data_IF_204463261248
#
_entry.id   IF_204463261248
#
_cell.length_a   1.000
_cell.length_b   1.000
_cell.length_c   1.000
_cell.angle_alpha   90.00
_cell.angle_beta   90.00
_cell.angle_gamma   90.00
#
_symmetry.space_group_name_H-M   'P 1'
#
loop_
_entity.id
_entity.type
_entity.pdbx_description
1 polymer ?
#
# COMPACT_ATOMS: atom_id res chain seq x y z
N UNK A 1 10.89 9.42 -6.27
CA UNK A 1 10.13 11.09 -6.44
C UNK A 1 10.58 11.65 -4.91
N UNK A 2 10.33 12.90 -4.63
CA UNK A 2 10.39 13.85 -3.21
C UNK A 2 8.68 13.23 -2.49
N UNK A 3 8.90 13.13 -1.50
CA UNK A 3 7.38 12.89 -0.42
C UNK A 3 6.47 13.81 -0.92
N UNK A 4 6.82 14.86 -0.95
CA UNK A 4 6.05 15.86 -0.77
C UNK A 4 5.09 15.75 -2.71
N UNK A 5 6.04 15.63 -3.52
CA UNK A 5 5.58 14.92 -5.13
C UNK A 5 4.87 13.91 -4.71
N UNK A 6 5.18 12.94 -4.13
CA UNK A 6 4.11 11.77 -3.65
C UNK A 6 2.90 11.83 -3.69
N UNK A 7 2.85 12.55 -2.29
CA UNK A 7 1.48 13.43 -1.71
C UNK A 7 0.79 14.17 -2.59
N UNK A 8 1.44 14.92 -3.11
CA UNK A 8 0.32 15.51 -4.56
C UNK A 8 -0.07 14.68 -5.43
N UNK A 9 0.57 13.36 -5.87
CA UNK A 9 0.22 12.90 -7.40
C UNK A 9 -0.79 11.91 -6.73
N UNK A 10 -0.39 10.75 -5.92
CA UNK A 10 -1.04 10.07 -5.41
C UNK A 10 -3.06 10.42 -4.97
N UNK A 11 -2.95 11.75 -4.45
CA UNK A 11 -4.08 12.23 -4.89
C UNK A 11 -4.91 12.22 -6.16
N UNK A 12 -4.22 12.11 -7.12
CA UNK A 12 -4.64 12.18 -8.21
C UNK A 12 -4.81 10.76 -9.23
N UNK A 13 -4.42 9.62 -8.37
CA UNK A 13 -4.59 8.61 -9.02
C UNK A 13 -5.13 7.14 -7.54
N UNK A 14 -5.78 6.27 -8.65
CA UNK A 14 -5.87 5.42 -7.68
C UNK A 14 -5.13 3.59 -8.30
N UNK A 15 -3.97 4.11 -8.52
CA UNK A 15 -3.08 3.23 -9.16
C UNK A 15 -1.65 3.61 -9.26
N UNK A 16 -0.63 2.92 -8.14
CA UNK A 16 0.40 3.19 -7.86
C UNK A 16 1.27 3.15 -8.95
N UNK A 17 1.06 2.51 -9.52
CA UNK A 17 1.82 1.94 -10.94
C UNK A 17 1.66 3.73 -12.31
N UNK A 18 0.68 4.13 -11.92
CA UNK A 18 0.45 5.61 -12.46
C UNK A 18 1.35 6.70 -12.25
N UNK A 19 1.57 6.28 -11.32
CA UNK A 19 2.70 7.51 -10.45
C UNK A 19 3.82 7.55 -11.18
N UNK A 20 4.94 6.19 -11.81
CA UNK A 20 5.63 6.09 -12.61
C UNK A 20 5.74 6.93 -13.76
N UNK A 21 4.58 6.98 -14.17
CA UNK A 21 4.32 7.66 -15.64
C UNK A 21 2.49 7.85 -15.95
N UNK A 22 2.04 8.89 -15.92
CA UNK A 22 1.00 9.26 -16.39
C UNK A 22 -0.19 8.63 -17.43
N UNK A 23 0.05 7.71 -17.13
CA UNK A 23 -0.66 6.42 -18.01
C UNK A 23 -1.10 5.60 -16.78
N UNK A 24 -2.29 4.93 -16.59
CA UNK A 24 -2.43 3.84 -15.79
C UNK A 24 -1.64 2.64 -16.61
N UNK A 25 -1.57 1.75 -15.97
CA UNK A 25 -0.77 0.32 -16.71
C UNK A 25 0.28 -0.65 -16.26
N UNK A 26 0.49 -1.56 -17.19
CA UNK A 26 1.98 -2.56 -16.45
C UNK A 26 3.17 -1.69 -16.56
N UNK A 27 4.16 -1.58 -15.60
CA UNK A 27 5.28 -0.91 -15.65
C UNK A 27 6.06 -1.58 -16.92
N UNK A 28 7.03 -0.54 -17.89
CA UNK A 28 7.74 -1.49 -18.11
C UNK A 28 9.14 -0.40 -18.27
N UNK A 29 10.65 -1.29 -18.00
CA UNK A 29 11.95 -0.50 -18.01
C UNK A 29 12.43 -1.35 -19.10
N UNK A 30 13.00 -0.15 -20.47
CA UNK A 30 13.88 -0.75 -21.51
C UNK A 30 13.37 -2.21 -22.22
N UNK A 31 12.20 -2.04 -22.15
CA UNK A 31 11.73 -3.03 -23.11
C UNK A 31 11.36 -4.60 -21.63
N UNK A 32 11.70 -4.50 -20.52
CA UNK A 32 11.25 -5.66 -19.63
C UNK A 32 9.98 -4.95 -19.23
N UNK A 33 8.78 -5.82 -18.88
CA UNK A 33 7.95 -5.74 -18.33
C UNK A 33 7.15 -7.19 -18.04
N UNK A 34 6.36 -7.17 -17.02
CA UNK A 34 5.59 -8.53 -16.40
C UNK A 34 6.53 -9.01 -15.79
N UNK A 35 6.65 -10.09 -15.83
CA UNK A 35 7.87 -10.80 -13.96
C UNK A 35 9.19 -10.82 -14.71
N UNK A 36 9.54 -10.52 -16.19
CA UNK A 36 11.03 -9.70 -16.24
C UNK A 36 11.30 -8.65 -15.95
N UNK A 37 10.18 -7.77 -15.02
CA UNK A 37 10.68 -6.70 -14.40
C UNK A 37 10.14 -6.86 -12.89
N UNK A 38 11.53 -6.84 -12.00
CA UNK A 38 11.37 -7.26 -10.49
C UNK A 38 10.81 -5.95 -10.07
N UNK A 39 9.36 -6.49 -8.95
CA UNK A 39 8.89 -5.52 -8.52
C UNK A 39 8.31 -5.89 -7.10
N UNK A 40 9.22 -4.63 -6.02
CA UNK A 40 8.96 -5.26 -4.93
C UNK A 40 8.02 -4.23 -4.12
N UNK A 41 7.43 -4.63 -3.33
CA UNK A 41 6.62 -3.82 -2.14
C UNK A 41 6.64 -4.63 -0.84
N UNK A 42 7.21 -3.42 -0.16
CA UNK A 42 8.04 -3.74 1.32
C UNK A 42 8.90 -4.97 1.64
N UNK A 43 10.21 -4.78 0.14
CA UNK A 43 10.98 -5.94 0.51
C UNK A 43 10.50 -7.27 -0.61
N UNK A 44 9.00 -7.21 -0.57
CA UNK A 44 8.72 -8.92 -0.74
C UNK A 44 8.62 -8.67 -2.90
N UNK A 45 8.66 -9.86 -3.12
CA UNK A 45 8.87 -9.86 -4.68
C UNK A 45 7.36 -10.01 -4.72
N UNK A 46 6.15 -9.25 -5.20
CA UNK A 46 5.22 -9.11 -5.64
C UNK A 46 5.20 -9.89 -7.48
N UNK A 47 4.63 -10.90 -7.93
CA UNK A 47 4.14 -11.42 -9.38
C UNK A 47 3.14 -11.22 -9.57
N UNK A 48 2.99 -10.85 -10.99
CA UNK A 48 1.48 -10.71 -10.83
C UNK A 48 0.54 -12.45 -10.97
N UNK A 49 -0.42 -11.96 -9.85
CA UNK A 49 -1.25 -13.73 -9.61
C UNK A 49 -2.20 -13.55 -10.77
N UNK A 50 -2.36 -13.05 -11.98
CA UNK A 50 -3.61 -13.33 -12.62
C UNK A 50 -2.40 -13.93 -14.11
N UNK A 51 -3.39 -15.20 -14.25
CA UNK A 51 -2.62 -16.02 -15.28
C UNK A 51 -2.29 -14.45 -16.65
N UNK A 52 -3.12 -13.76 -17.06
CA UNK A 52 -3.29 -12.95 -18.06
C UNK A 52 -1.86 -11.82 -17.69
N UNK A 53 -1.69 -11.86 -16.88
CA UNK A 53 -0.53 -10.26 -16.26
C UNK A 53 -1.44 -9.03 -16.47
N UNK A 54 -2.85 -8.93 -16.50
CA UNK A 54 -3.09 -7.28 -16.65
C UNK A 54 -3.31 -6.60 -15.54
N UNK A 55 -2.92 -6.97 -14.47
CA UNK A 55 -2.99 -5.96 -13.11
C UNK A 55 -1.66 -6.05 -12.99
N UNK A 56 -0.88 -4.70 -12.56
CA UNK A 56 0.63 -4.60 -12.41
C UNK A 56 0.72 -5.05 -10.65
N UNK A 57 1.90 -5.43 -10.48
CA UNK A 57 2.44 -5.39 -8.90
C UNK A 57 2.12 -5.22 -8.09
N UNK A 58 2.20 -3.32 -8.55
CA UNK A 58 2.13 -2.08 -7.65
C UNK A 58 0.57 -1.82 -7.68
N UNK A 59 -0.53 -2.83 -7.94
CA UNK A 59 -1.92 -2.62 -7.29
C UNK A 59 -2.11 -2.78 -6.09
N UNK A 60 -1.37 -3.86 -5.41
CA UNK A 60 -1.21 -4.15 -4.39
C UNK A 60 -1.29 -3.32 -2.80
N UNK A 61 -0.35 -2.16 -3.45
CA UNK A 61 0.02 -0.97 -2.36
C UNK A 61 -0.90 0.58 -3.00
N UNK A 62 -1.75 0.59 -2.33
CA UNK A 62 -2.69 2.11 -2.09
C UNK A 62 -1.29 3.24 -2.42
N UNK A 63 -1.73 4.10 -3.42
CA UNK A 63 -0.99 5.51 -3.47
C UNK A 63 -0.78 6.13 -2.61
N UNK A 64 -1.83 6.06 -1.29
CA UNK A 64 -1.71 6.69 -0.19
C UNK A 64 -0.91 6.95 0.66
N UNK A 65 -1.14 5.20 0.64
CA UNK A 65 -0.21 4.30 1.47
C UNK A 65 1.02 4.30 1.38
N UNK A 66 1.57 4.98 0.06
CA UNK A 66 3.01 4.61 -0.63
C UNK A 66 4.14 5.74 0.34
N UNK A 67 5.23 4.97 0.77
CA UNK A 67 6.48 6.46 1.55
C UNK A 67 7.43 6.74 0.36
N UNK A 68 7.65 5.50 -0.21
CA UNK A 68 8.88 5.59 -1.75
C UNK A 68 8.45 4.76 -2.80
N UNK A 69 8.22 5.54 -3.88
CA UNK A 69 8.82 4.59 -5.29
C UNK A 69 9.99 5.02 -5.51
N UNK A 70 10.69 3.60 -6.05
CA UNK A 70 12.00 3.96 -6.30
C UNK A 70 12.17 2.84 -7.99
N UNK A 71 12.42 3.74 -9.09
CA UNK A 71 12.99 3.04 -10.57
C UNK A 71 14.54 2.83 -10.36
N UNK A 72 15.34 1.35 -10.42
CA UNK A 72 16.30 0.77 -10.76
C UNK A 72 16.37 0.54 -12.29
N UNK A 73 17.53 1.63 -12.71
CA UNK A 73 17.20 0.88 -14.26
C UNK A 73 18.93 0.72 -14.95
N UNK A 74 19.24 0.19 -15.18
CA UNK A 74 21.07 0.05 -15.17
C UNK A 74 21.39 -0.71 -14.20
N UNK A 75 22.80 0.33 -14.18
CA UNK A 75 23.65 -0.28 -12.83
C UNK A 75 22.81 0.00 -11.57
N UNK A 76 22.24 -1.21 -10.93
CA UNK A 76 21.20 -1.52 -9.74
C UNK A 76 22.06 -1.86 -8.64
N UNK A 77 22.02 -1.96 -7.14
CA UNK A 77 22.37 -3.02 -6.22
C UNK A 77 21.99 -4.01 -6.31
N UNK A 78 22.60 -5.32 -6.18
CA UNK A 78 22.59 -6.40 -5.98
C UNK A 78 21.55 -6.87 -4.92
N UNK A 79 21.22 -6.19 -3.94
CA UNK A 79 20.41 -6.53 -3.05
C UNK A 79 18.84 -5.98 -3.91
N UNK A 80 18.83 -5.34 -4.73
CA UNK A 80 17.28 -5.05 -5.73
C UNK A 80 17.36 -5.96 -7.10
N UNK A 81 18.73 -6.59 -7.69
CA UNK A 81 18.92 -7.03 -8.62
C UNK A 81 18.74 -6.25 -9.77
N UNK A 82 18.55 -6.57 -10.83
CA UNK A 82 18.66 -5.86 -12.22
C UNK A 82 18.05 -4.59 -12.13
N UNK A 83 17.48 -4.19 -13.64
CA UNK A 83 16.07 -3.18 -13.70
C UNK A 83 14.88 -4.05 -12.79
N UNK A 84 14.44 -2.92 -12.09
CA UNK A 84 13.56 -3.02 -11.28
C UNK A 84 12.80 -1.97 -10.38
N UNK A 85 11.70 -2.16 -9.83
CA UNK A 85 10.87 -1.32 -9.21
C UNK A 85 10.70 -1.25 -7.60
N UNK A 86 10.97 -0.22 -6.85
CA UNK A 86 10.66 -0.90 -5.30
C UNK A 86 9.58 0.51 -4.97
N UNK A 87 9.01 -0.24 -4.29
CA UNK A 87 7.70 0.54 -4.01
C UNK A 87 7.72 -0.15 -2.36
N UNK A 88 7.71 1.19 -1.18
CA UNK A 88 7.69 0.81 0.12
C UNK A 88 6.45 1.88 0.84
N UNK A 89 5.68 1.15 1.70
CA UNK A 89 5.14 1.70 2.15
C UNK A 89 5.09 2.91 3.33
N UNK A 90 4.62 4.33 3.49
CA UNK A 90 5.03 4.91 4.34
C UNK A 90 5.51 4.41 5.80
N UNK A 91 5.89 4.96 6.21
CA UNK A 91 7.21 4.69 7.59
C UNK A 91 5.68 4.86 8.85
N UNK A 92 5.51 3.81 9.69
CA UNK A 92 4.15 4.80 10.45
C UNK A 92 4.87 5.98 11.61
N UNK A 93 4.08 6.89 11.74
CA UNK A 93 4.38 7.77 12.57
C UNK A 93 4.03 7.39 13.91
N UNK A 94 5.51 7.79 14.78
CA UNK A 94 5.49 6.97 16.20
C UNK A 94 5.09 8.53 17.08
N UNK A 95 4.61 8.46 18.62
CA UNK A 95 4.84 9.75 19.35
C UNK A 95 6.02 9.45 19.77
N UNK A 96 6.40 10.68 20.02
CA UNK A 96 7.47 11.16 20.56
C UNK A 96 7.55 10.98 21.75
N UNK A 97 9.05 10.56 22.51
CA UNK A 97 9.27 9.87 23.91
C UNK A 97 8.59 10.30 24.94
N UNK A 98 7.71 9.98 25.55
CA UNK A 98 7.32 10.85 26.75
C UNK A 98 5.23 11.76 26.03
N UNK A 99 5.63 11.52 24.59
CA UNK A 99 4.39 11.95 24.28
C UNK A 99 2.95 11.01 24.40
N UNK A 100 3.05 9.71 24.75
CA UNK A 100 2.29 8.71 24.98
C UNK A 100 1.14 8.49 23.93
N UNK A 101 0.36 9.50 23.53
CA UNK A 101 -0.61 9.09 22.45
C UNK A 101 -0.50 10.25 21.29
N UNK A 102 -0.62 9.08 19.60
CA UNK A 102 -0.14 10.10 18.78
C UNK A 102 -1.81 9.74 18.12
N UNK A 103 -2.43 10.86 17.55
CA UNK A 103 -4.02 11.21 16.81
C UNK A 103 -3.52 11.18 15.57
N UNK A 104 -3.78 10.60 14.49
CA UNK A 104 -3.39 11.53 13.19
C UNK A 104 -4.45 11.23 12.02
N UNK A 105 -4.56 11.20 10.70
CA UNK A 105 -5.87 11.39 10.08
C UNK A 105 -5.69 11.61 8.71
N UNK A 106 -6.02 11.45 7.97
CA UNK A 106 -6.15 11.84 6.80
C UNK A 106 -7.42 12.01 5.70
N UNK A 107 -7.87 12.79 5.32
CA UNK A 107 -9.20 12.80 4.52
C UNK A 107 -8.95 13.16 3.15
N UNK A 108 -9.40 12.28 1.88
CA UNK A 108 -9.21 12.30 0.26
C UNK A 108 -10.37 12.72 -0.22
N UNK A 109 -10.33 13.16 -1.12
CA UNK A 109 -11.20 13.73 -2.22
C UNK A 109 -10.42 13.89 -3.29
N UNK A 110 -11.04 13.74 -4.11
CA UNK A 110 -10.80 13.72 -5.67
C UNK A 110 -11.85 13.97 -7.18
N UNK A 111 -11.31 14.87 -7.67
CA UNK A 111 -12.53 15.38 -8.62
C UNK A 111 -12.23 15.49 -10.14
N UNK A 112 -12.00 15.27 -11.39
CA UNK A 112 -11.74 15.03 -12.42
C UNK A 112 -12.68 15.60 -13.57
N UNK A 113 -12.83 16.31 -14.42
CA UNK A 113 -13.00 17.09 -15.41
C UNK A 113 -13.60 16.11 -16.73
N UNK A 114 -12.50 15.27 -16.92
CA UNK A 114 -12.56 14.49 -18.11
C UNK A 114 -13.78 12.98 -17.65
N UNK A 115 -14.67 13.21 -17.85
CA UNK A 115 -16.09 12.22 -17.62
C UNK A 115 -16.41 12.56 -16.14
N UNK A 116 -16.22 13.62 -15.59
CA UNK A 116 -17.00 14.42 -14.18
C UNK A 116 -17.02 13.18 -13.50
N UNK A 117 -16.19 12.57 -12.94
CA UNK A 117 -15.54 11.99 -12.15
C UNK A 117 -14.94 12.22 -10.62
N UNK A 118 -16.24 12.02 -9.80
CA UNK A 118 -15.75 12.43 -8.26
C UNK A 118 -15.21 11.33 -7.82
N UNK A 119 -14.03 11.34 -6.44
CA UNK A 119 -14.33 10.46 -5.47
C UNK A 119 -13.53 10.77 -4.54
N UNK A 120 -14.34 9.85 -2.94
CA UNK A 120 -13.75 10.30 -1.96
C UNK A 120 -13.51 9.02 -0.61
N UNK A 121 -12.76 9.12 0.10
CA UNK A 121 -12.19 8.40 0.52
C UNK A 121 -11.93 9.18 2.12
N UNK A 122 -12.29 8.42 3.51
CA UNK A 122 -11.84 9.27 4.17
C UNK A 122 -10.85 7.52 5.02
N UNK A 123 -9.74 8.38 5.72
CA UNK A 123 -8.66 7.39 6.67
C UNK A 123 -8.94 8.03 7.97
N UNK A 124 -9.16 7.33 9.21
CA UNK A 124 -7.95 7.62 10.15
C UNK A 124 -7.26 6.29 10.79
N UNK A 125 -6.14 6.99 11.29
CA UNK A 125 -5.12 6.12 12.20
C UNK A 125 -4.82 6.91 13.66
N UNK A 126 -5.43 6.26 14.61
CA UNK A 126 -5.19 6.47 15.71
C UNK A 126 -3.93 5.43 16.67
N UNK A 127 -2.91 6.17 17.29
CA UNK A 127 -1.56 5.31 17.70
C UNK A 127 -2.14 5.72 19.17
N UNK A 128 -1.55 4.70 20.20
CA UNK A 128 -1.20 4.67 21.57
C UNK A 128 0.38 4.25 21.37
N UNK A 129 1.06 4.95 22.26
CA UNK A 129 2.82 4.50 22.41
C UNK A 129 2.97 4.32 23.59
N UNK A 130 3.15 3.27 23.96
CA UNK A 130 3.57 2.99 25.72
C UNK A 130 5.37 2.82 25.89
N UNK A 131 6.06 3.76 26.26
CA UNK A 131 7.30 3.72 26.64
C UNK A 131 7.44 3.35 27.87
N UNK A 132 8.49 1.98 28.40
CA UNK A 132 8.27 2.22 30.18
C UNK A 132 9.32 0.97 30.03
N UNK A 133 10.90 1.92 30.89
CA UNK A 133 12.36 1.08 30.81
C UNK A 133 12.53 1.21 29.42
N UNK A 134 13.16 0.02 29.02
CA UNK A 134 13.63 -0.73 27.60
C UNK A 134 12.62 -1.12 26.60
N UNK A 135 10.98 -1.00 27.14
CA UNK A 135 10.03 -1.31 25.99
C UNK A 135 9.46 -0.09 25.29
N UNK A 136 9.40 -0.19 24.31
CA UNK A 136 8.19 0.60 23.51
C UNK A 136 7.54 -0.07 22.80
N UNK A 137 6.19 -0.06 23.40
CA UNK A 137 4.65 -0.82 22.63
C UNK A 137 4.00 0.03 21.80
N UNK A 138 3.39 -0.46 20.71
CA UNK A 138 2.40 0.53 20.04
C UNK A 138 1.04 -0.54 19.57
N UNK A 139 -0.12 0.46 19.65
CA UNK A 139 -1.44 -0.22 19.53
C UNK A 139 -1.87 0.65 18.23
N UNK A 140 -1.93 0.33 16.99
CA UNK A 140 -2.67 1.07 15.97
C UNK A 140 -4.04 0.92 15.58
N UNK A 141 -4.59 1.61 15.40
CA UNK A 141 -6.04 1.62 14.95
C UNK A 141 -6.15 2.43 13.48
N UNK A 142 -6.57 1.68 12.12
CA UNK A 142 -6.56 2.24 10.99
C UNK A 142 -8.02 2.12 10.68
N UNK A 143 -8.81 3.40 10.46
CA UNK A 143 -10.17 3.06 9.94
C UNK A 143 -10.54 3.61 8.74
N UNK A 144 -11.01 2.77 7.76
CA UNK A 144 -11.12 3.15 6.23
C UNK A 144 -12.78 3.30 5.61
N UNK A 145 -13.36 4.37 5.65
CA UNK A 145 -14.76 4.27 5.50
C UNK A 145 -15.10 3.79 3.92
N UNK A 146 -16.53 3.18 3.61
CA UNK A 146 -16.58 2.70 2.40
C UNK A 146 -16.85 3.30 1.53
N UNK A 147 -16.72 3.11 0.44
CA UNK A 147 -16.33 3.99 -0.74
C UNK A 147 -17.97 3.15 -1.96
N UNK A 148 -18.76 4.59 -1.81
CA UNK A 148 -19.82 3.87 -2.31
C UNK A 148 -20.45 5.03 -3.56
N UNK A 149 -19.63 6.29 -4.08
CA UNK A 149 -19.85 6.78 -4.80
C UNK A 149 -18.57 6.75 -6.07
N UNK A 150 -19.17 6.20 -6.96
CA UNK A 150 -18.04 5.31 -8.37
C UNK A 150 -18.26 5.98 -9.35
N UNK A 151 -17.69 6.17 -10.47
CA UNK A 151 -17.05 7.13 -11.24
C UNK A 151 -17.40 5.91 -12.69
N UNK A 152 -18.47 5.55 -13.30
CA UNK A 152 -18.83 4.97 -14.52
C UNK A 152 -17.95 5.04 -15.54
N UNK A 153 -16.98 6.44 -15.86
CA UNK A 153 -16.43 6.22 -16.65
C UNK A 153 -14.89 5.88 -16.21
N UNK A 154 -14.75 5.30 -14.87
CA UNK A 154 -13.24 4.68 -14.47
C UNK A 154 -13.53 3.28 -13.98
N UNK A 155 -14.78 2.77 -14.54
CA UNK A 155 -15.40 1.31 -13.77
C UNK A 155 -14.97 1.26 -12.32
N UNK A 156 -15.17 1.81 -11.80
CA UNK A 156 -14.82 1.93 -10.40
C UNK A 156 -15.85 1.28 -9.52
N UNK A 157 -15.05 0.49 -8.45
CA UNK A 157 -16.21 -1.16 -7.68
C UNK A 157 -16.47 -0.07 -5.96
N UNK A 158 -17.78 -0.98 -5.53
CA UNK A 158 -17.64 -0.07 -4.38
C UNK A 158 -17.01 -1.21 -3.01
N UNK A 159 -15.98 -0.59 -2.51
CA UNK A 159 -15.58 -1.23 -1.63
C UNK A 159 -16.57 -1.01 -0.02
N UNK A 160 -16.17 -2.09 0.44
CA UNK A 160 -16.63 -2.16 2.22
C UNK A 160 -15.85 -1.11 3.05
N UNK A 161 -16.27 -0.30 3.70
CA UNK A 161 -15.35 0.65 5.15
C UNK A 161 -14.57 -0.94 5.89
N UNK A 162 -13.84 -1.06 6.40
CA UNK A 162 -13.03 -1.43 7.16
C UNK A 162 -12.25 -0.63 8.56
N UNK A 163 -11.61 -1.46 9.31
CA UNK A 163 -11.28 -1.19 10.39
C UNK A 163 -10.26 -2.44 10.66
N UNK A 164 -8.68 -2.04 11.06
CA UNK A 164 -7.53 -2.79 11.41
C UNK A 164 -6.46 -2.51 12.41
N UNK A 165 -6.60 -3.55 13.12
CA UNK A 165 -5.41 -3.26 14.28
C UNK A 165 -4.18 -3.92 13.71
N UNK A 166 -2.92 -2.83 14.44
CA UNK A 166 -1.85 -3.39 14.51
C UNK A 166 -1.55 -3.21 15.57
N UNK A 167 -0.58 -4.32 15.91
CA UNK A 167 0.15 -3.74 17.49
C UNK A 167 1.99 -4.40 17.07
N UNK A 168 2.67 -3.37 17.39
CA UNK A 168 4.33 -3.37 17.46
C UNK A 168 4.99 -2.96 19.10
N UNK A 169 5.82 -4.09 18.95
CA UNK A 169 6.66 -4.04 19.92
C UNK A 169 7.99 -3.55 20.07
N UNK A 170 8.44 -3.06 20.77
CA UNK A 170 10.32 -2.92 20.30
C UNK A 170 10.70 -3.14 21.77
N UNK A 171 11.99 -3.81 22.35
CA UNK A 171 12.66 -3.62 23.63
C UNK A 171 13.88 -3.48 23.16
N UNK A 172 14.39 -2.58 23.72
CA UNK A 172 15.71 -2.02 23.59
C UNK A 172 16.92 -2.63 25.19
N UNK A 173 17.96 -3.23 24.48
CA UNK A 173 18.77 -3.65 26.14
C UNK A 173 20.46 -3.44 25.09
N UNK A 174 21.33 -2.67 25.79
CA UNK A 174 22.41 -2.09 25.75
C UNK A 174 22.25 -1.82 24.33
N UNK A 175 23.37 -2.69 23.62
CA UNK A 175 23.88 -2.31 21.94
C UNK A 175 22.91 -2.90 21.34
N UNK A 176 22.01 -3.43 21.65
CA UNK A 176 20.52 -4.81 20.81
C UNK A 176 19.38 -4.33 20.90
N UNK A 177 18.56 -4.02 20.12
CA UNK A 177 17.15 -3.67 19.73
C UNK A 177 16.50 -4.76 19.40
N UNK A 178 15.48 -5.55 20.09
CA UNK A 178 14.98 -6.44 19.11
C UNK A 178 13.31 -5.53 18.98
N UNK A 179 12.71 -6.15 17.90
CA UNK A 179 11.58 -5.84 16.95
C UNK A 179 10.48 -6.36 16.52
N UNK A 180 9.48 -6.33 17.24
CA UNK A 180 8.48 -7.60 16.27
C UNK A 180 6.88 -6.88 16.41
N UNK A 181 6.38 -7.38 15.27
CA UNK A 181 4.61 -6.70 15.18
C UNK A 181 3.97 -7.77 14.64
N UNK A 182 2.65 -7.33 14.93
CA UNK A 182 1.31 -8.13 13.72
C UNK A 182 0.55 -6.69 12.89
N UNK A 183 0.64 -7.07 11.82
CA UNK A 183 -0.45 -6.26 11.25
C UNK A 183 -1.26 -6.65 11.01
N UNK A 184 -2.84 -6.18 11.01
CA UNK A 184 -4.00 -6.69 10.93
C UNK A 184 -4.43 -8.25 11.74
N UNK A 185 -3.80 -7.80 13.42
CA UNK A 185 -4.35 -8.69 14.08
C UNK A 185 -5.45 -9.76 14.44
N UNK A 186 -6.65 -9.17 13.35
CA UNK A 186 -7.86 -9.98 13.79
C UNK A 186 -7.67 -10.51 12.29
N UNK A 187 -7.07 -10.55 10.91
CA UNK A 187 -6.89 -11.38 9.52
C UNK A 187 -7.69 -10.86 9.06
N UNK A 188 -8.61 -9.93 9.15
CA UNK A 188 -9.79 -8.85 8.36
C UNK A 188 -9.61 -8.59 6.91
N UNK A 189 -10.02 -9.68 6.38
CA UNK A 189 -10.28 -9.72 5.15
C UNK A 189 -10.56 -8.06 4.44
N UNK A 190 -9.68 -7.77 3.73
CA UNK A 190 -10.53 -6.03 3.25
C UNK A 190 -9.75 -6.03 1.89
N UNK A 191 -10.32 -4.83 1.44
CA UNK A 191 -9.86 -4.42 -0.33
C UNK A 191 -9.63 -2.96 0.18
N UNK A 192 -8.71 -2.47 -0.68
CA UNK A 192 -7.84 -1.46 -0.73
C UNK A 192 -9.44 -0.24 -1.58
N UNK A 193 -9.73 1.11 -1.38
CA UNK A 193 -10.72 1.35 -2.16
C UNK A 193 -10.06 1.79 -3.04
N UNK A 194 -8.71 2.22 -2.74
CA UNK A 194 -8.21 3.35 -3.82
C UNK A 194 -6.89 2.06 -4.63
N UNK A 195 -7.01 1.07 -4.28
CA UNK A 195 -5.99 0.24 -4.77
C UNK A 195 -6.44 -0.40 -6.40
N UNK A 196 -7.57 0.25 -6.89
CA UNK A 196 -7.48 -0.20 -8.21
C UNK A 196 -8.57 -1.57 -8.62
N UNK A 197 -9.07 -1.87 -9.63
CA UNK A 197 -9.66 -3.07 -10.01
C UNK A 197 -8.94 -4.36 -10.68
N UNK A 198 -9.15 -5.47 -10.38
CA UNK A 198 -8.50 -6.61 -11.11
C UNK A 198 -9.75 -7.01 -12.00
N UNK A 199 -9.01 -6.46 -13.24
CA UNK A 199 -10.16 -6.46 -14.61
C UNK A 199 -9.77 -8.03 -15.09
N UNK A 200 -8.89 -8.63 -15.27
CA UNK A 200 -8.17 -10.25 -15.68
C UNK A 200 -9.15 -10.75 -15.02
N UNK A 201 -10.33 -11.25 -14.07
CA UNK A 201 -10.98 -11.72 -13.85
C UNK A 201 -12.63 -11.76 -14.69
N UNK A 202 -13.12 -10.56 -15.28
CA UNK A 202 -14.15 -9.99 -16.03
C UNK A 202 -14.27 -11.21 -16.79
N UNK A 203 -14.96 -10.65 -17.90
CA UNK A 203 -15.77 -11.12 -19.28
C UNK A 203 -14.42 -12.22 -19.77
N UNK A 204 -13.05 -12.21 -19.78
CA UNK A 204 -12.53 -13.12 -20.79
C UNK A 204 -12.14 -14.29 -19.51
N UNK A 205 -12.62 -14.62 -19.06
CA UNK A 205 -12.03 -15.65 -17.60
C UNK A 205 -13.21 -16.82 -16.99
N UNK A 206 -14.77 -16.60 -17.59
CA UNK A 206 -15.67 -17.45 -17.05
C UNK A 206 -17.23 -17.29 -17.58
N UNK A 207 -17.83 -18.33 -17.60
CA UNK A 207 -19.02 -18.73 -18.27
C UNK A 207 -20.04 -17.64 -17.18
N UNK A 208 -19.43 -17.67 -16.18
CA UNK A 208 -20.76 -16.68 -14.94
C UNK A 208 -19.96 -15.33 -14.81
N UNK A 209 -19.82 -14.76 -15.83
CA UNK A 209 -19.40 -13.56 -15.84
C UNK A 209 -19.49 -12.16 -14.47
N UNK A 210 -18.42 -12.36 -13.33
CA UNK A 210 -18.43 -11.08 -12.57
C UNK A 210 -18.25 -9.61 -13.81
N UNK A 211 -19.78 -8.37 -13.78
CA UNK A 211 -19.53 -7.71 -14.96
C UNK A 211 -18.79 -6.96 -15.23
N UNK A 212 -17.69 -6.41 -13.78
CA UNK A 212 -17.27 -5.59 -13.83
C UNK A 212 -15.92 -5.50 -12.69
N UNK A 213 -14.84 -6.36 -12.62
CA UNK A 213 -13.45 -6.74 -12.06
C UNK A 213 -13.96 -6.99 -10.93
N UNK A 214 -12.75 -7.34 -9.88
CA UNK A 214 -12.57 -7.43 -8.75
C UNK A 214 -12.15 -6.33 -7.52
N UNK A 215 -12.29 -5.99 -6.37
CA UNK A 215 -11.16 -5.60 -5.83
C UNK A 215 -9.87 -5.58 -5.42
N UNK A 216 -9.14 -5.23 -5.33
CA UNK A 216 -7.60 -5.54 -5.16
C UNK A 216 -7.72 -6.09 -3.18
N UNK A 217 -7.36 -7.45 -3.18
CA UNK A 217 -7.41 -7.44 -1.65
C UNK A 217 -6.42 -6.81 -0.74
N UNK A 218 -6.15 -6.62 0.26
CA UNK A 218 -5.36 -5.85 0.98
C UNK A 218 -4.90 -7.21 1.77
N UNK A 219 -3.29 -6.80 2.39
CA UNK A 219 -2.85 -8.02 3.03
C UNK A 219 -3.55 -8.70 3.80
N UNK A 220 -3.66 -10.14 4.37
CA UNK A 220 -4.09 -10.90 5.76
C UNK A 220 -2.93 -10.25 6.82
N UNK A 221 -3.07 -11.13 7.70
CA UNK A 221 -2.10 -11.17 9.39
C UNK A 221 -0.99 -11.19 8.65
N UNK A 222 -0.09 -10.66 8.66
CA UNK A 222 1.73 -10.38 8.66
C UNK A 222 2.35 -10.35 10.18
N UNK A 223 3.15 -11.06 10.14
CA UNK A 223 3.76 -11.17 11.60
C UNK A 223 5.73 -11.32 11.03
N UNK A 224 6.25 -10.03 11.81
CA UNK A 224 7.41 -9.90 11.72
C UNK A 224 8.69 -9.33 12.93
N UNK A 225 9.60 -10.12 13.15
CA UNK A 225 10.67 -9.79 13.87
C UNK A 225 11.51 -9.46 13.42
N UNK A 226 12.90 -8.34 13.75
CA UNK A 226 14.11 -8.38 13.61
C UNK A 226 14.76 -7.68 14.88
N UNK A 227 16.22 -7.65 14.54
CA UNK A 227 17.24 -7.44 15.61
C UNK A 227 18.01 -6.37 15.42
N UNK A 228 18.19 -4.96 15.75
CA UNK A 228 19.00 -4.56 15.54
C UNK A 228 20.35 -4.22 16.29
N UNK A 229 21.42 -4.12 16.20
CA UNK A 229 22.86 -4.09 17.13
C UNK A 229 23.56 -2.49 16.62
N UNK A 230 23.81 -2.37 17.69
CA UNK A 230 24.17 -0.73 17.30
C UNK A 230 25.57 -1.11 17.75
N UNK A 231 26.62 -1.01 17.16
CA UNK A 231 28.50 -0.77 17.18
C UNK A 231 29.08 0.32 17.15
#
# INVERSE_FOLDING_TARGET
MSPDALKRQSAATSDTASLLRAVPGLPAIRGLADDRLRIKVDGMDLIASCPNHMNPALSYIDPTALGSLRVYAGISPVSVGGDSIVADSAAPVFAEAGQGTLVQGEIGAAYRNNGDAFSANLAATAALTHTLGGWDNRVELVMVSKKDHLSDARNEIATAGYTLINLRGSYAWQQVRLDFGVENLFDKAYDQPTGGTYTGQGTTMGINSIPWGIAVPGAGRSLYAGVNVKF
#
